data_IF_568708916104
#
_entry.id   IF_568708916104
#
_cell.length_a   1.000
_cell.length_b   1.000
_cell.length_c   1.000
_cell.angle_alpha   90.00
_cell.angle_beta   90.00
_cell.angle_gamma   90.00
#
_symmetry.space_group_name_H-M   'P 1'
#
loop_
_entity.id
_entity.type
_entity.pdbx_description
1 polymer ?
#
# COMPACT_ATOMS: atom_id res chain seq x y z
N UNK A 1 13.86 -1.95 -35.11
CA UNK A 1 12.58 -0.93 -35.86
C UNK A 1 12.31 0.31 -35.16
N UNK A 2 12.06 1.54 -35.42
CA UNK A 2 12.06 2.89 -35.28
C UNK A 2 10.30 3.01 -33.89
N UNK A 3 10.64 3.86 -33.01
CA UNK A 3 9.87 4.17 -31.89
C UNK A 3 8.78 4.87 -32.57
N UNK A 4 8.92 5.38 -33.68
CA UNK A 4 7.73 6.32 -34.32
C UNK A 4 6.52 4.89 -34.90
N UNK A 5 7.08 3.48 -35.55
CA UNK A 5 6.09 2.50 -35.72
C UNK A 5 5.59 1.86 -34.88
N UNK A 6 6.20 1.93 -33.85
CA UNK A 6 5.28 1.62 -32.37
C UNK A 6 4.25 2.18 -32.00
N UNK A 7 4.52 3.78 -32.11
CA UNK A 7 3.11 4.47 -31.78
C UNK A 7 2.36 4.57 -32.62
N UNK A 8 2.30 4.46 -33.91
CA UNK A 8 1.66 4.86 -35.09
C UNK A 8 0.81 3.22 -35.06
N UNK A 9 1.37 1.72 -34.72
CA UNK A 9 0.59 0.72 -34.62
C UNK A 9 -0.32 0.52 -33.12
N UNK A 10 -0.04 1.32 -32.11
CA UNK A 10 -0.55 1.17 -31.00
C UNK A 10 -2.03 2.29 -31.07
N UNK A 11 -1.56 3.27 -31.56
CA UNK A 11 -2.75 4.67 -31.90
C UNK A 11 -3.95 4.05 -32.91
N UNK A 12 -3.06 2.95 -34.09
CA UNK A 12 -3.90 2.60 -34.81
C UNK A 12 -4.74 1.04 -34.43
N UNK A 13 -4.38 0.40 -33.27
CA UNK A 13 -5.04 -0.41 -32.49
C UNK A 13 -6.62 -0.08 -31.55
N UNK A 14 -5.53 1.31 -30.68
CA UNK A 14 -6.67 2.10 -30.16
C UNK A 14 -7.86 2.68 -30.80
N UNK A 15 -7.28 2.97 -32.12
CA UNK A 15 -8.51 3.90 -32.71
C UNK A 15 -9.33 2.81 -33.65
N UNK A 16 -8.64 1.79 -33.91
CA UNK A 16 -9.64 0.30 -34.32
C UNK A 16 -10.40 -0.19 -33.23
N UNK A 17 -10.28 -0.73 -31.84
CA UNK A 17 -10.50 -0.64 -30.99
C UNK A 17 -11.43 0.29 -30.38
N UNK A 18 -11.35 1.77 -30.74
CA UNK A 18 -12.71 2.72 -30.01
C UNK A 18 -13.79 2.80 -31.15
N UNK A 19 -13.02 2.26 -32.34
CA UNK A 19 -14.64 2.54 -33.62
C UNK A 19 -15.07 1.47 -33.63
N UNK A 20 -14.49 0.25 -32.99
CA UNK A 20 -15.70 -1.28 -33.22
C UNK A 20 -15.87 -1.09 -31.83
N UNK A 21 -15.38 -0.19 -30.65
CA UNK A 21 -16.06 -0.55 -29.77
C UNK A 21 -17.74 0.13 -29.16
N UNK A 22 -18.13 -1.71 -28.85
CA UNK A 22 -19.41 -1.44 -28.42
C UNK A 22 -19.09 -0.48 -27.16
N UNK A 23 -20.04 0.80 -27.20
CA UNK A 23 -20.77 1.56 -26.21
C UNK A 23 -20.99 0.60 -25.19
N UNK A 24 -21.42 -0.28 -24.61
CA UNK A 24 -21.51 -0.73 -23.38
C UNK A 24 -19.98 -1.63 -22.70
N UNK A 25 -19.06 -1.67 -23.64
CA UNK A 25 -17.81 -2.52 -23.35
C UNK A 25 -16.83 -1.22 -22.08
N UNK A 26 -17.18 -0.12 -22.53
CA UNK A 26 -16.36 1.04 -21.54
C UNK A 26 -17.28 1.65 -20.00
N UNK A 27 -18.35 1.11 -20.08
CA UNK A 27 -19.30 1.63 -19.18
C UNK A 27 -18.96 1.11 -17.69
N UNK A 28 -18.92 -0.69 -17.90
CA UNK A 28 -18.36 -1.11 -16.77
C UNK A 28 -17.12 -0.90 -16.21
N UNK A 29 -15.96 -0.74 -17.13
CA UNK A 29 -14.75 -0.86 -16.93
C UNK A 29 -14.45 0.09 -15.32
N UNK A 30 -15.48 0.84 -14.94
CA UNK A 30 -15.34 1.74 -13.82
C UNK A 30 -16.01 1.48 -12.48
N UNK A 31 -16.86 0.33 -12.38
CA UNK A 31 -17.47 0.34 -11.34
C UNK A 31 -17.13 0.09 -10.24
N UNK A 32 -16.44 0.52 -9.57
CA UNK A 32 -16.58 1.01 -7.90
C UNK A 32 -16.95 2.29 -7.85
N UNK A 33 -18.02 2.06 -7.26
CA UNK A 33 -18.18 2.38 -6.29
C UNK A 33 -20.17 1.68 -6.17
N UNK A 34 -21.00 1.24 -5.29
CA UNK A 34 -21.84 1.17 -5.09
C UNK A 34 -22.92 1.89 -4.22
N UNK A 35 -22.38 2.44 -3.04
CA UNK A 35 -23.10 3.02 -1.91
C UNK A 35 -22.22 4.79 -1.81
N UNK A 36 -21.29 5.00 -2.99
CA UNK A 36 -20.33 6.21 -2.38
C UNK A 36 -21.27 7.84 -3.10
N UNK A 37 -22.16 7.37 -3.73
CA UNK A 37 -22.62 8.51 -4.81
C UNK A 37 -24.24 8.85 -4.97
N UNK A 38 -24.66 8.11 -3.83
CA UNK A 38 -26.58 7.61 -4.20
C UNK A 38 -27.60 7.68 -3.23
N UNK A 39 -27.90 8.89 -3.05
CA UNK A 39 -28.81 9.81 -3.91
C UNK A 39 -28.97 11.06 -2.61
N UNK A 40 -28.98 12.13 -3.39
CA UNK A 40 -28.28 13.78 -2.55
C UNK A 40 -26.73 13.81 -2.25
N UNK A 41 -26.38 14.47 -3.02
CA UNK A 41 -25.06 14.74 -2.94
C UNK A 41 -24.62 15.44 -2.33
N UNK A 42 -25.86 16.81 -1.85
CA UNK A 42 -25.72 17.74 -0.99
C UNK A 42 -26.12 17.43 0.94
N UNK A 43 -26.97 16.44 0.62
CA UNK A 43 -27.99 15.99 1.58
C UNK A 43 -27.34 14.88 2.61
N UNK A 44 -26.86 14.00 1.47
CA UNK A 44 -25.75 12.94 2.08
C UNK A 44 -24.11 13.14 2.22
N UNK A 45 -24.01 13.99 2.74
CA UNK A 45 -22.64 14.29 3.48
C UNK A 45 -22.29 14.08 4.65
N UNK A 46 -22.56 13.32 5.50
CA UNK A 46 -22.26 13.08 6.16
C UNK A 46 -20.46 12.18 6.42
N UNK A 47 -19.59 13.24 6.47
CA UNK A 47 -18.27 12.64 6.31
C UNK A 47 -17.93 11.42 7.34
N UNK A 48 -18.72 10.63 7.45
CA UNK A 48 -18.78 9.61 8.42
C UNK A 48 -18.83 8.26 7.59
N UNK A 49 -19.26 8.29 6.38
CA UNK A 49 -19.27 6.83 5.59
C UNK A 49 -18.31 6.97 4.47
N UNK A 50 -17.74 7.69 3.87
CA UNK A 50 -16.10 7.70 2.78
C UNK A 50 -15.43 7.48 4.39
N UNK A 51 -14.46 6.68 4.26
CA UNK A 51 -13.47 6.65 5.58
C UNK A 51 -12.55 7.82 5.19
N UNK A 52 -13.10 9.34 6.19
CA UNK A 52 -12.05 10.35 6.15
C UNK A 52 -11.06 10.38 5.69
N UNK A 53 -10.26 8.95 5.90
CA UNK A 53 -8.49 9.03 5.80
C UNK A 53 -8.21 8.50 4.10
N UNK A 54 -9.37 7.85 3.45
CA UNK A 54 -9.00 7.05 1.87
C UNK A 54 -9.24 9.03 0.99
N UNK A 55 -10.39 9.75 1.34
CA UNK A 55 -10.48 10.86 0.86
C UNK A 55 -8.90 11.82 1.44
N UNK A 56 -8.86 11.53 2.55
CA UNK A 56 -7.61 12.67 3.08
C UNK A 56 -6.17 12.07 2.29
N UNK A 57 -6.24 10.99 2.62
CA UNK A 57 -4.72 9.96 1.54
C UNK A 57 -4.54 10.24 -0.10
N UNK A 58 -5.65 9.87 -0.26
CA UNK A 58 -5.77 10.18 -1.91
C UNK A 58 -5.86 11.45 -2.14
N UNK A 59 -6.49 12.34 -1.74
CA UNK A 59 -6.86 13.42 -1.78
C UNK A 59 -4.89 14.78 -1.40
N UNK A 60 -4.26 14.22 -0.76
CA UNK A 60 -2.96 14.45 -0.09
C UNK A 60 -2.16 13.81 -1.74
N UNK A 61 -2.41 12.79 -1.56
CA UNK A 61 -1.51 12.00 -2.99
C UNK A 61 -1.62 12.54 -4.37
N UNK A 62 -3.17 13.54 -4.42
CA UNK A 62 -3.29 13.90 -6.02
C UNK A 62 -2.84 15.44 -5.93
N UNK A 63 -2.82 15.93 -4.42
CA UNK A 63 -1.93 17.41 -4.30
C UNK A 63 -0.66 17.29 -4.10
N UNK A 64 -0.03 16.32 -4.05
CA UNK A 64 1.59 16.37 -4.29
C UNK A 64 1.91 15.91 -4.97
N UNK A 65 1.21 14.79 -6.03
CA UNK A 65 1.42 14.81 -7.35
C UNK A 65 1.84 15.72 -8.23
N UNK A 66 0.60 16.78 -7.75
CA UNK A 66 0.90 18.02 -8.98
C UNK A 66 1.61 18.88 -8.26
N UNK A 67 2.15 19.31 -7.20
CA UNK A 67 3.00 20.38 -6.55
C UNK A 67 4.49 19.82 -6.79
N UNK A 68 4.71 18.29 -6.87
CA UNK A 68 5.76 17.61 -7.24
C UNK A 68 6.37 17.42 -8.62
N UNK A 69 5.09 17.95 -9.17
CA UNK A 69 5.07 18.04 -10.74
C UNK A 69 5.51 16.46 -11.41
N UNK A 70 4.72 15.60 -11.07
CA UNK A 70 4.84 13.94 -11.17
C UNK A 70 6.44 13.48 -11.08
N UNK A 71 6.21 13.22 -9.88
CA UNK A 71 7.99 12.77 -9.19
C UNK A 71 7.71 11.21 -10.07
N UNK A 72 6.55 10.77 -9.85
CA UNK A 72 6.59 9.07 -10.44
C UNK A 72 6.81 8.53 -11.81
N UNK A 73 6.73 9.60 -12.67
CA UNK A 73 6.94 10.00 -13.82
C UNK A 73 8.51 10.20 -14.43
N UNK A 74 8.88 11.01 -13.75
CA UNK A 74 10.36 12.59 -14.02
C UNK A 74 11.81 11.07 -13.31
N UNK A 75 11.59 10.52 -12.14
CA UNK A 75 12.63 10.38 -11.34
C UNK A 75 12.78 8.77 -10.86
N UNK A 76 12.56 8.03 -11.68
CA UNK A 76 11.82 6.78 -11.53
C UNK A 76 13.06 5.77 -12.10
N UNK A 77 13.47 6.46 -13.56
CA UNK A 77 14.70 6.05 -13.98
C UNK A 77 16.24 6.54 -12.89
N UNK A 78 16.10 7.97 -12.35
CA UNK A 78 17.10 8.07 -11.55
C UNK A 78 17.14 7.18 -10.07
N UNK A 79 16.23 7.03 -9.41
CA UNK A 79 16.16 6.21 -8.62
C UNK A 79 16.64 4.50 -8.53
N UNK A 80 16.67 4.26 -9.85
CA UNK A 80 16.92 2.62 -10.62
C UNK A 80 18.36 2.63 -10.50
N UNK A 81 18.98 3.74 -11.15
CA UNK A 81 20.40 4.33 -11.00
C UNK A 81 20.91 4.24 -9.70
N UNK A 82 20.49 4.80 -8.74
CA UNK A 82 20.76 5.15 -7.56
C UNK A 82 20.61 4.26 -6.43
N UNK A 83 19.87 3.03 -6.93
CA UNK A 83 19.54 1.78 -6.16
C UNK A 83 20.54 0.30 -6.78
N UNK A 84 21.29 0.80 -7.98
CA UNK A 84 22.01 -0.21 -8.42
C UNK A 84 23.55 0.40 -8.11
N UNK A 85 23.80 1.53 -7.42
CA UNK A 85 25.16 1.86 -6.47
C UNK A 85 25.63 3.03 -7.74
N UNK A 86 25.03 3.65 -8.73
CA UNK A 86 25.83 4.65 -9.93
C UNK A 86 25.72 5.51 -8.75
N UNK A 87 25.54 5.94 -7.54
CA UNK A 87 26.06 6.85 -7.10
C UNK A 87 26.11 6.37 -5.38
N UNK A 88 26.51 5.31 -5.39
CA UNK A 88 26.83 4.85 -3.75
C UNK A 88 28.38 5.24 -3.80
N UNK A 89 28.45 6.27 -2.57
CA UNK A 89 30.22 6.63 -2.31
C UNK A 89 30.07 6.06 -0.71
N UNK A 90 31.83 5.64 -1.13
CA UNK A 90 32.27 4.83 0.47
C UNK A 90 32.23 5.83 1.54
N UNK A 91 32.30 7.42 1.13
CA UNK A 91 32.18 8.48 2.54
C UNK A 91 30.92 8.91 2.63
N UNK A 92 29.64 8.49 2.01
CA UNK A 92 28.59 9.11 2.16
C UNK A 92 28.04 8.77 3.43
N UNK A 93 27.41 9.84 4.20
CA UNK A 93 27.33 9.36 5.50
C UNK A 93 25.26 8.95 5.79
N UNK A 94 25.78 7.51 6.05
CA UNK A 94 24.46 6.65 6.19
C UNK A 94 24.92 5.36 5.97
N UNK A 95 23.76 4.23 7.37
CA UNK A 95 23.86 2.82 7.81
C UNK A 95 24.04 1.95 7.03
N UNK A 96 23.14 2.23 5.73
CA UNK A 96 22.76 1.43 4.95
C UNK A 96 23.34 1.88 3.90
N UNK A 97 23.53 0.98 2.55
CA UNK A 97 23.56 1.47 1.01
C UNK A 97 22.19 1.54 0.48
N UNK A 98 22.40 2.27 -0.62
CA UNK A 98 20.91 2.54 -0.95
C UNK A 98 19.85 1.35 -1.38
N UNK A 99 20.86 -0.08 -1.76
CA UNK A 99 19.82 -1.34 -2.55
C UNK A 99 19.80 -1.50 -0.73
N UNK A 100 20.43 -1.86 0.31
CA UNK A 100 19.96 -2.37 1.29
C UNK A 100 18.28 -1.87 1.99
N UNK A 101 18.57 0.05 2.11
CA UNK A 101 17.92 0.45 2.40
C UNK A 101 16.17 0.43 2.04
N UNK A 102 16.61 0.27 0.07
CA UNK A 102 15.35 -0.29 -0.32
C UNK A 102 14.73 -1.26 -0.44
N UNK A 103 15.61 -2.39 -0.07
CA UNK A 103 15.54 -3.73 0.47
C UNK A 103 14.64 -4.32 1.30
N UNK A 104 15.25 -3.35 2.47
CA UNK A 104 14.48 -3.31 3.92
C UNK A 104 12.84 -2.86 3.63
N UNK A 105 12.89 -1.64 2.89
CA UNK A 105 11.66 -0.45 3.18
C UNK A 105 10.83 -1.65 2.31
N UNK A 106 11.10 -2.13 1.05
CA UNK A 106 10.55 -3.42 0.42
C UNK A 106 10.09 -4.48 1.32
N UNK A 107 11.02 -5.21 2.26
CA UNK A 107 10.70 -6.15 2.70
C UNK A 107 9.48 -5.82 4.02
N UNK A 108 9.54 -4.86 4.75
CA UNK A 108 8.51 -4.12 5.82
C UNK A 108 6.82 -4.18 5.06
N UNK A 109 7.04 -4.06 3.41
CA UNK A 109 6.01 -3.42 2.87
C UNK A 109 5.43 -4.39 2.22
N UNK A 110 6.17 -5.59 1.39
CA UNK A 110 5.31 -6.96 0.61
C UNK A 110 5.60 -7.86 2.00
N UNK A 111 4.27 -8.59 2.08
CA UNK A 111 4.26 -9.39 3.09
C UNK A 111 2.90 -10.06 2.51
N UNK A 112 2.51 -11.40 3.29
CA UNK A 112 1.29 -12.30 2.61
C UNK A 112 -0.11 -11.34 3.42
N UNK A 113 0.19 -10.76 4.62
CA UNK A 113 -1.19 -10.30 4.44
C UNK A 113 -1.79 -9.05 3.47
N UNK A 114 -0.55 -8.55 2.94
CA UNK A 114 -0.86 -7.63 2.07
C UNK A 114 -1.49 -8.22 0.01
N UNK A 115 -0.93 -9.56 0.04
CA UNK A 115 -1.38 -10.70 -0.68
C UNK A 115 -2.50 -10.98 -0.62
N UNK A 116 -2.92 -11.38 0.22
CA UNK A 116 -4.64 -11.94 1.09
C UNK A 116 -5.60 -10.97 0.64
N UNK A 117 -5.13 -9.86 1.33
CA UNK A 117 -5.62 -8.29 1.13
C UNK A 117 -5.94 -7.96 -0.33
N UNK A 118 -4.88 -7.89 -0.99
CA UNK A 118 -5.60 -7.64 -2.58
C UNK A 118 -6.35 -8.98 -3.06
N UNK A 119 -6.54 -9.95 -2.63
CA UNK A 119 -7.28 -10.87 -2.73
C UNK A 119 -9.03 -10.79 -2.40
N UNK A 120 -8.76 -10.77 -1.40
CA UNK A 120 -9.97 -9.99 -0.65
C UNK A 120 -10.88 -8.78 -1.34
N UNK A 121 -9.98 -7.65 -1.29
CA UNK A 121 -10.21 -6.67 -2.42
C UNK A 121 -10.93 -6.88 -3.63
N UNK A 122 -10.21 -7.90 -4.34
CA UNK A 122 -10.66 -8.28 -6.04
C UNK A 122 -12.74 -9.52 -5.98
N UNK A 123 -12.02 -10.11 -4.57
CA UNK A 123 -13.37 -11.17 -4.71
C UNK A 123 -14.36 -10.28 -3.94
N UNK A 124 -14.57 -9.01 -2.91
CA UNK A 124 -15.47 -8.09 -2.75
C UNK A 124 -15.60 -7.12 -3.82
N UNK A 125 -14.89 -6.32 -4.32
CA UNK A 125 -14.65 -5.33 -5.43
C UNK A 125 -15.62 -5.54 -6.50
N UNK A 126 -14.63 -7.05 -7.09
CA UNK A 126 -14.61 -7.52 -8.25
C UNK A 126 -13.73 -6.72 -8.70
N UNK A 127 -13.21 -7.24 -10.52
CA UNK A 127 -12.19 -7.09 -11.14
C UNK A 127 -11.78 -5.48 -11.46
N UNK A 128 -12.65 -4.42 -10.79
CA UNK A 128 -12.33 -2.86 -11.17
C UNK A 128 -11.29 -2.45 -9.90
N UNK A 129 -11.28 -3.68 -8.61
CA UNK A 129 -10.45 -2.84 -7.62
C UNK A 129 -9.22 -2.35 -7.99
N UNK A 130 -8.68 -3.70 -8.96
CA UNK A 130 -7.16 -3.53 -8.88
C UNK A 130 -6.51 -2.25 -9.96
N UNK A 131 -7.71 -1.59 -11.08
CA UNK A 131 -7.44 -0.71 -11.70
C UNK A 131 -7.37 0.98 -10.34
N UNK A 132 -8.57 0.56 -9.54
CA UNK A 132 -8.53 1.28 -8.57
C UNK A 132 -7.17 1.42 -7.73
N UNK A 133 -6.84 -0.05 -7.28
CA UNK A 133 -5.19 -0.40 -6.54
C UNK A 133 -4.44 0.92 -7.42
N UNK A 134 -4.07 0.50 -9.06
CA UNK A 134 -3.07 1.15 -9.58
C UNK A 134 -3.07 2.47 -9.49
N UNK A 135 -3.94 3.26 -9.43
CA UNK A 135 -4.56 4.54 -9.24
C UNK A 135 -4.37 4.79 -8.35
N UNK A 136 -4.79 4.04 -6.54
CA UNK A 136 -4.34 4.78 -5.63
C UNK A 136 -2.36 4.61 -5.44
N UNK A 137 -2.35 3.84 -6.34
CA UNK A 137 -0.76 3.38 -5.50
C UNK A 137 0.68 4.26 -6.69
N UNK A 138 0.12 5.05 -7.87
CA UNK A 138 0.32 5.91 -8.62
C UNK A 138 0.49 7.35 -7.63
N UNK A 139 -0.96 7.88 -7.16
CA UNK A 139 -0.54 9.08 -6.53
C UNK A 139 -0.19 8.79 -5.19
N UNK A 140 -0.54 7.41 -4.29
CA UNK A 140 0.46 7.03 -3.31
C UNK A 140 1.89 7.14 -3.20
N UNK A 141 2.47 6.82 -4.68
CA UNK A 141 3.91 6.92 -4.44
C UNK A 141 4.82 8.73 -4.65
N UNK A 142 3.52 9.31 -5.02
CA UNK A 142 4.09 10.76 -4.40
C UNK A 142 4.08 11.12 -2.95
N UNK A 143 3.06 10.78 -2.97
CA UNK A 143 3.02 11.12 -1.27
C UNK A 143 4.02 10.57 -0.12
N UNK A 144 4.63 9.46 -1.06
CA UNK A 144 5.62 8.76 0.03
C UNK A 144 7.17 9.29 -0.44
N UNK A 145 7.45 9.89 -1.86
CA UNK A 145 7.95 10.52 -2.02
C UNK A 145 8.36 11.76 -1.27
N UNK A 146 7.34 12.44 -0.70
CA UNK A 146 7.32 13.59 -0.19
C UNK A 146 7.96 13.06 1.56
N UNK A 147 7.15 12.33 1.69
CA UNK A 147 7.36 11.66 3.16
C UNK A 147 8.90 11.16 3.31
N UNK A 148 9.26 10.51 2.52
CA UNK A 148 10.86 10.15 2.40
C UNK A 148 11.41 11.30 2.52
N UNK A 149 11.34 12.30 1.47
CA UNK A 149 12.37 13.61 1.52
C UNK A 149 12.31 14.34 2.67
N UNK A 150 11.01 14.16 3.38
CA UNK A 150 11.32 15.49 4.71
C UNK A 150 11.99 14.41 5.79
N UNK A 151 11.75 12.93 5.70
CA UNK A 151 12.36 12.33 7.09
C UNK A 151 13.77 12.47 6.41
N UNK A 152 14.60 12.54 5.26
CA UNK A 152 15.71 12.67 5.31
C UNK A 152 15.82 14.00 5.71
N UNK A 153 15.64 14.88 5.53
CA UNK A 153 15.55 16.71 5.70
C UNK A 153 15.71 16.77 7.14
N UNK A 154 15.24 16.44 8.17
CA UNK A 154 14.69 16.46 9.22
C UNK A 154 15.35 14.98 10.03
N UNK A 155 16.00 13.91 9.63
CA UNK A 155 16.73 12.81 10.31
C UNK A 155 17.34 13.68 11.40
N UNK A 156 17.62 12.90 12.44
CA UNK A 156 18.26 13.00 14.19
C UNK A 156 19.50 11.72 13.68
N UNK A 157 20.86 11.93 14.44
CA UNK A 157 21.75 11.19 14.42
C UNK A 157 22.02 10.74 15.93
N UNK A 158 21.46 9.65 16.35
CA UNK A 158 22.12 9.59 18.14
C UNK A 158 23.60 9.58 18.44
N UNK A 159 23.51 9.74 19.33
CA UNK A 159 25.31 9.54 20.59
C UNK A 159 25.62 8.45 20.09
N UNK A 160 25.41 7.20 19.48
CA UNK A 160 25.77 5.98 19.23
C UNK A 160 25.75 5.66 17.42
N UNK A 161 26.01 7.36 16.88
CA UNK A 161 26.22 7.13 15.30
C UNK A 161 24.88 6.49 14.53
N UNK A 162 23.97 6.02 15.31
CA UNK A 162 22.52 5.81 14.30
C UNK A 162 22.00 6.90 13.94
N UNK A 163 20.94 6.41 12.65
CA UNK A 163 20.87 7.65 11.87
C UNK A 163 18.79 7.30 12.02
N UNK A 164 18.49 8.23 13.22
CA UNK A 164 16.77 7.86 12.94
C UNK A 164 15.82 8.87 12.44
N UNK A 165 15.23 8.64 11.37
CA UNK A 165 14.18 9.56 10.83
C UNK A 165 12.86 8.93 10.78
N UNK A 166 11.62 10.01 10.55
CA UNK A 166 10.71 9.64 9.97
C UNK A 166 9.48 10.82 10.19
N UNK A 167 8.39 10.15 10.37
CA UNK A 167 7.01 11.53 10.71
C UNK A 167 7.29 11.79 11.69
N UNK A 168 7.63 11.42 12.74
CA UNK A 168 7.84 11.64 14.22
C UNK A 168 8.83 12.67 14.47
N UNK A 169 9.29 12.81 14.10
CA UNK A 169 11.14 13.58 13.57
C UNK A 169 10.71 14.80 13.15
N UNK A 170 10.09 14.39 12.14
CA UNK A 170 9.51 15.48 10.53
C UNK A 170 8.31 16.40 11.50
N UNK A 171 7.65 15.93 12.04
CA UNK A 171 6.64 16.96 12.90
C UNK A 171 7.19 17.95 13.84
N UNK A 172 7.87 17.08 14.63
CA UNK A 172 8.99 17.92 15.93
C UNK A 172 9.91 19.25 15.44
N UNK A 173 10.72 18.68 14.35
CA UNK A 173 11.76 19.27 13.85
C UNK A 173 10.82 20.26 13.01
N UNK A 174 10.07 19.86 11.96
CA UNK A 174 9.56 20.79 10.76
C UNK A 174 8.18 22.15 11.10
N UNK A 175 7.56 21.45 12.21
CA UNK A 175 6.71 21.84 12.49
C UNK A 175 6.75 22.81 14.10
N UNK A 176 7.98 22.43 14.36
CA UNK A 176 8.52 23.02 15.90
C UNK A 176 7.37 22.54 17.16
N UNK A 177 7.95 23.06 18.08
CA UNK A 177 7.74 22.49 19.36
C UNK A 177 6.63 22.60 19.82
N UNK A 178 5.48 23.26 19.11
CA UNK A 178 3.97 23.41 19.72
C UNK A 178 3.37 22.53 19.13
N UNK A 179 3.98 21.55 18.16
CA UNK A 179 3.27 20.26 17.41
C UNK A 179 3.87 19.04 18.12
N UNK A 180 4.41 19.07 18.83
CA UNK A 180 5.57 17.82 20.20
C UNK A 180 4.13 16.80 20.57
N UNK A 181 3.50 17.32 20.61
CA UNK A 181 2.41 15.83 21.23
C UNK A 181 2.01 15.43 19.92
N UNK A 182 1.84 15.82 18.70
CA UNK A 182 1.19 15.16 17.59
C UNK A 182 2.29 14.13 17.32
N UNK A 183 3.77 14.66 17.19
CA UNK A 183 4.35 13.43 17.19
C UNK A 183 4.75 12.51 18.13
N UNK A 184 4.43 12.98 19.62
CA UNK A 184 4.04 11.52 19.98
C UNK A 184 2.82 10.86 19.76
N UNK A 185 1.98 11.53 19.61
CA UNK A 185 0.86 11.03 19.29
C UNK A 185 1.09 10.03 18.50
N UNK A 186 1.71 9.97 17.04
CA UNK A 186 1.91 9.47 16.14
C UNK A 186 2.74 8.24 16.20
N UNK A 187 3.86 8.57 17.14
CA UNK A 187 4.76 7.44 17.47
C UNK A 187 3.88 6.50 18.33
N UNK A 188 2.97 6.73 18.88
CA UNK A 188 1.90 5.69 20.14
C UNK A 188 1.29 5.16 18.81
N UNK A 189 0.67 5.16 18.03
CA UNK A 189 -0.32 5.07 16.93
C UNK A 189 0.77 4.02 16.02
N UNK A 190 1.83 4.76 15.70
CA UNK A 190 2.67 3.64 15.04
C UNK A 190 3.07 2.32 15.38
N UNK A 191 3.55 2.65 16.86
CA UNK A 191 3.84 1.67 17.91
C UNK A 191 2.98 0.38 17.71
N UNK A 192 1.49 0.88 18.21
CA UNK A 192 0.29 -0.05 18.17
C UNK A 192 -0.13 -0.63 17.08
N UNK A 193 -0.18 0.01 15.87
CA UNK A 193 0.02 -0.08 14.48
C UNK A 193 1.12 -1.39 14.06
N UNK A 194 2.46 -1.44 14.27
CA UNK A 194 2.93 -2.17 14.17
C UNK A 194 2.86 -3.53 14.11
N UNK A 195 2.14 -3.68 15.77
CA UNK A 195 1.92 -4.95 16.04
C UNK A 195 0.90 -5.76 15.26
N UNK A 196 -0.71 -4.29 15.22
CA UNK A 196 -1.34 -5.48 14.60
C UNK A 196 -0.89 -5.45 13.00
N UNK A 197 -0.63 -4.57 12.54
CA UNK A 197 -0.46 -4.95 11.33
C UNK A 197 0.87 -5.78 10.51
N UNK A 198 2.40 -5.70 11.25
CA UNK A 198 3.42 -6.04 11.23
C UNK A 198 3.52 -7.23 11.82
N UNK A 199 2.83 -7.60 12.53
CA UNK A 199 2.97 -9.34 13.31
C UNK A 199 1.33 -10.19 13.43
N UNK A 200 0.44 -9.29 14.18
CA UNK A 200 -0.48 -10.16 14.28
C UNK A 200 -1.24 -10.82 12.68
N UNK A 201 -1.91 -9.73 12.18
CA UNK A 201 -2.56 -10.02 10.66
C UNK A 201 -1.49 -11.60 10.00
N UNK A 202 -0.41 -10.97 9.90
CA UNK A 202 0.99 -11.60 9.15
C UNK A 202 1.13 -12.84 9.70
N UNK A 203 1.04 -12.85 11.20
CA UNK A 203 1.16 -14.61 11.61
C UNK A 203 0.10 -15.20 11.42
N UNK A 204 -1.47 -14.75 11.92
CA UNK A 204 -2.78 -15.49 11.44
C UNK A 204 -2.86 -15.95 10.02
N UNK A 205 -2.45 -14.85 9.02
CA UNK A 205 -2.59 -15.30 7.79
C UNK A 205 -1.74 -16.50 7.13
N UNK A 206 -0.60 -16.37 7.65
CA UNK A 206 0.65 -17.91 7.60
C UNK A 206 -0.30 -18.94 8.24
N UNK A 207 -0.68 -18.96 9.19
CA UNK A 207 -1.13 -19.95 10.17
C UNK A 207 -2.11 -20.78 9.04
N UNK A 208 -3.11 -19.95 8.73
CA UNK A 208 -4.13 -20.25 8.42
C UNK A 208 -3.45 -20.99 6.62
N UNK A 209 -3.00 -20.54 5.74
CA UNK A 209 -1.92 -20.71 4.64
C UNK A 209 -1.70 -22.08 4.91
N UNK A 210 -0.65 -22.50 5.73
CA UNK A 210 0.18 -23.66 6.37
C UNK A 210 -1.59 -24.71 6.88
N UNK A 211 -1.87 -24.06 7.84
CA UNK A 211 -3.06 -25.33 8.04
C UNK A 211 -3.66 -26.06 6.50
N UNK A 212 -4.10 -24.72 5.93
CA UNK A 212 -4.90 -25.49 4.55
C UNK A 212 -3.99 -26.44 3.71
N UNK A 213 -2.51 -25.89 3.88
CA UNK A 213 -1.99 -27.07 2.52
C UNK A 213 -1.39 -28.28 3.53
N UNK A 214 -1.47 -28.16 5.00
CA UNK A 214 -1.15 -29.44 5.57
C UNK A 214 -3.24 -30.29 5.67
N UNK A 215 -3.91 -29.84 5.53
CA UNK A 215 -5.54 -30.05 5.36
C UNK A 215 -5.12 -30.84 4.24
N UNK A 216 -5.13 -30.37 3.02
CA UNK A 216 -5.25 -31.14 2.02
C UNK A 216 -3.73 -32.08 1.46
N UNK A 217 -3.05 -32.53 2.26
CA UNK A 217 -2.00 -33.58 2.19
C UNK A 217 -2.43 -34.78 3.24
N UNK A 218 -2.59 -33.94 4.43
CA UNK A 218 -2.86 -35.23 5.53
C UNK A 218 -4.01 -35.38 5.78
N UNK A 219 -5.19 -34.51 5.38
CA UNK A 219 -6.65 -34.82 5.86
C UNK A 219 -6.81 -34.14 6.90
N UNK A 220 -8.11 -33.97 7.27
CA UNK A 220 -8.40 -32.79 8.88
C UNK A 220 -8.19 -33.69 10.37
N UNK A 221 -7.81 -34.79 10.19
CA UNK A 221 -7.43 -35.48 11.78
C UNK A 221 -6.38 -35.75 12.21
N UNK A 222 -5.26 -34.93 11.75
CA UNK A 222 -3.94 -34.70 11.90
C UNK A 222 -3.54 -34.03 13.20
N UNK A 223 -2.63 -34.72 14.05
CA UNK A 223 -2.08 -34.28 15.33
C UNK A 223 -2.24 -32.71 15.74
N UNK A 224 -1.61 -32.57 14.59
CA UNK A 224 -1.13 -30.63 14.66
C UNK A 224 -2.13 -30.00 13.92
N UNK A 225 -3.59 -30.00 13.14
CA UNK A 225 -4.41 -29.67 13.45
C UNK A 225 -5.58 -29.73 14.45
N UNK A 226 -5.20 -30.49 15.71
CA UNK A 226 -5.62 -29.90 16.64
C UNK A 226 -5.25 -29.21 17.51
N UNK A 227 -4.22 -28.66 17.06
CA UNK A 227 -3.70 -26.96 17.58
C UNK A 227 -4.31 -25.92 17.12
N UNK A 228 -5.70 -25.82 17.16
CA UNK A 228 -6.40 -25.23 16.71
C UNK A 228 -6.14 -23.41 17.57
N UNK A 229 -5.72 -23.82 18.31
CA UNK A 229 -5.46 -22.54 19.91
C UNK A 229 -3.96 -22.31 20.02
N UNK A 230 -3.41 -21.53 19.19
CA UNK A 230 -2.62 -20.54 18.96
C UNK A 230 -2.94 -19.24 19.07
N UNK A 231 -3.71 -18.29 19.96
CA UNK A 231 -4.06 -17.47 20.29
C UNK A 231 -3.08 -16.21 20.24
N UNK A 232 -2.80 -15.54 19.34
CA UNK A 232 -2.53 -13.96 19.26
C UNK A 232 -2.93 -13.36 18.70
N UNK A 233 -3.91 -12.84 19.84
CA UNK A 233 -5.49 -12.23 19.51
C UNK A 233 -6.80 -12.68 18.92
N UNK A 234 -7.35 -13.09 19.53
CA UNK A 234 -8.79 -14.05 19.73
C UNK A 234 -9.44 -12.80 18.35
N UNK A 235 -9.53 -13.13 17.03
CA UNK A 235 -10.21 -12.69 15.89
C UNK A 235 -11.24 -14.48 15.67
N UNK A 236 -12.15 -14.48 16.36
CA UNK A 236 -12.98 -16.19 16.51
C UNK A 236 -13.38 -16.06 14.73
N UNK A 237 -13.38 -17.27 14.43
CA UNK A 237 -14.60 -18.32 14.41
C UNK A 237 -15.33 -17.68 13.00
N UNK A 238 -15.27 -17.13 12.08
CA UNK A 238 -16.30 -16.07 11.12
C UNK A 238 -16.36 -16.25 9.96
N UNK A 239 -14.73 -16.90 9.73
CA UNK A 239 -14.44 -17.08 8.24
C UNK A 239 -14.72 -18.29 7.71
N UNK A 240 -14.66 -19.20 8.76
CA UNK A 240 -14.79 -20.79 8.69
C UNK A 240 -16.25 -21.55 8.34
N UNK A 241 -17.15 -20.43 8.95
CA UNK A 241 -18.98 -20.59 9.28
C UNK A 241 -19.56 -20.52 7.71
N UNK A 242 -18.54 -19.96 6.80
CA UNK A 242 -19.28 -19.39 5.55
C UNK A 242 -18.73 -20.39 4.49
N UNK A 243 -17.52 -21.40 4.77
CA UNK A 243 -17.15 -22.40 4.10
C UNK A 243 -18.01 -23.88 4.73
N UNK A 244 -18.46 -23.86 5.55
CA UNK A 244 -18.90 -24.91 5.94
C UNK A 244 -20.66 -24.97 5.79
N UNK A 245 -20.83 -24.18 4.80
CA UNK A 245 -22.10 -23.96 4.24
C UNK A 245 -22.45 -24.36 3.15
N UNK A 246 -21.26 -24.91 2.28
CA UNK A 246 -21.80 -24.51 0.56
C UNK A 246 -20.92 -26.11 0.63
N UNK A 247 -21.76 -27.10 1.49
CA UNK A 247 -21.91 -28.29 1.13
C UNK A 247 -23.08 -29.14 0.87
#
# INVERSE_FOLDING_TARGET
MSKRRYGLIAFGIIGILLLTVGHEFFEKIWKFPKNLFSENLLDSFPLTQIPLMVVALLGTGIYMTFKLGFPQLKRVLHGIRVTRGDYDDVEDEGDLSHFKALSTALAATVGIGNIAGVATAIFIGGPGALFWMWITAFFGTSLKYAECTLALKYRETDSLGNTAGGPMYTIENGLGPRWRWLAVGFACFAIICSFFTGNAIQSNTLTQQVYSQFANLFGNDGFIMATKTFTVLGADSQYLSCMELSD
#
